data_IF_123479182071
#
_entry.id   IF_123479182071
#
_cell.length_a   1.000
_cell.length_b   1.000
_cell.length_c   1.000
_cell.angle_alpha   90.00
_cell.angle_beta   90.00
_cell.angle_gamma   90.00
#
_symmetry.space_group_name_H-M   'P 1'
#
loop_
_entity.id
_entity.type
_entity.pdbx_description
1 polymer ?
#
# COMPACT_ATOMS: atom_id res chain seq x y z
N UNK A 1 -51.79 -33.38 -24.95
CA UNK A 1 -51.25 -32.26 -25.99
C UNK A 1 -49.71 -31.36 -25.90
N UNK A 2 -48.74 -32.56 -25.53
CA UNK A 2 -48.02 -32.40 -26.54
C UNK A 2 -47.24 -31.41 -27.20
N UNK A 3 -45.55 -31.43 -27.39
CA UNK A 3 -44.57 -31.96 -26.90
C UNK A 3 -43.15 -31.01 -26.42
N UNK A 4 -42.61 -31.39 -25.40
CA UNK A 4 -40.86 -32.28 -25.32
C UNK A 4 -39.85 -31.95 -26.59
N UNK A 5 -39.37 -31.98 -26.13
CA UNK A 5 -37.60 -31.58 -26.22
C UNK A 5 -36.70 -30.25 -25.81
N UNK A 6 -35.58 -30.50 -25.38
CA UNK A 6 -34.86 -31.54 -25.16
C UNK A 6 -33.42 -31.23 -25.33
N UNK A 7 -32.69 -31.23 -23.65
CA UNK A 7 -31.41 -31.89 -23.68
C UNK A 7 -29.95 -30.90 -24.25
N UNK A 8 -28.88 -30.68 -23.23
CA UNK A 8 -27.66 -30.19 -23.38
C UNK A 8 -27.32 -28.94 -22.92
N UNK A 9 -26.34 -28.91 -21.81
CA UNK A 9 -24.90 -29.67 -21.42
C UNK A 9 -23.92 -29.09 -21.38
N UNK A 10 -23.10 -28.61 -20.24
CA UNK A 10 -22.27 -27.10 -20.31
C UNK A 10 -21.40 -27.00 -18.84
N UNK A 11 -20.26 -27.99 -19.00
CA UNK A 11 -19.97 -28.04 -17.82
C UNK A 11 -18.19 -27.18 -17.78
N UNK A 12 -18.20 -26.85 -16.59
CA UNK A 12 -17.07 -26.32 -16.03
C UNK A 12 -16.17 -25.51 -16.97
N UNK A 13 -15.46 -23.95 -16.42
CA UNK A 13 -14.15 -23.89 -16.03
C UNK A 13 -13.78 -22.88 -14.82
N UNK A 14 -14.11 -23.24 -14.20
CA UNK A 14 -13.01 -22.46 -12.74
C UNK A 14 -11.77 -22.44 -12.83
N UNK A 15 -10.98 -21.47 -13.79
CA UNK A 15 -9.75 -21.33 -13.69
C UNK A 15 -9.08 -20.87 -12.55
N UNK A 16 -8.44 -22.43 -11.68
CA UNK A 16 -7.94 -21.72 -10.61
C UNK A 16 -6.33 -21.26 -11.17
N UNK A 17 -6.02 -20.32 -10.45
CA UNK A 17 -4.79 -19.69 -10.77
C UNK A 17 -3.54 -20.31 -9.98
N UNK A 18 -2.87 -20.95 -10.96
CA UNK A 18 -1.49 -21.55 -10.44
C UNK A 18 -0.32 -20.78 -9.91
N UNK A 19 -0.45 -21.20 -8.94
CA UNK A 19 0.63 -20.73 -8.16
C UNK A 19 2.08 -21.71 -8.90
N UNK A 20 2.77 -20.22 -9.64
CA UNK A 20 4.09 -20.25 -10.10
C UNK A 20 5.18 -20.80 -9.08
N UNK A 21 5.60 -22.00 -8.72
CA UNK A 21 6.90 -22.39 -8.30
C UNK A 21 8.04 -22.14 -9.14
N UNK A 22 8.88 -21.26 -8.53
CA UNK A 22 10.12 -21.09 -9.19
C UNK A 22 11.35 -22.43 -9.24
N UNK A 23 11.43 -23.13 -9.91
CA UNK A 23 12.26 -24.29 -9.68
C UNK A 23 13.54 -23.88 -9.70
N UNK A 24 14.49 -24.45 -9.31
CA UNK A 24 15.75 -24.91 -8.94
C UNK A 24 16.55 -25.40 -9.80
N UNK A 25 17.25 -25.42 -10.81
CA UNK A 25 17.82 -26.34 -11.71
C UNK A 25 19.00 -27.20 -10.86
N UNK A 26 19.00 -28.15 -10.83
CA UNK A 26 20.01 -29.26 -10.00
C UNK A 26 20.87 -29.11 -11.66
N UNK A 27 22.25 -29.19 -11.09
CA UNK A 27 23.43 -29.44 -12.00
C UNK A 27 23.35 -30.66 -12.15
N UNK A 28 24.60 -31.98 -12.85
CA UNK A 28 24.72 -32.37 -13.68
C UNK A 28 26.34 -32.39 -13.26
N UNK A 29 27.01 -33.73 -12.51
CA UNK A 29 28.61 -33.97 -12.56
C UNK A 29 28.54 -35.12 -14.19
N UNK A 30 29.89 -35.26 -13.93
CA UNK A 30 30.55 -36.89 -14.94
C UNK A 30 29.62 -37.18 -16.18
N UNK A 31 30.94 -37.42 -17.33
CA UNK A 31 31.85 -37.84 -17.76
C UNK A 31 31.87 -38.56 -18.61
N UNK A 32 33.46 -38.59 -19.26
CA UNK A 32 34.13 -39.63 -20.15
C UNK A 32 33.36 -39.78 -21.36
N UNK A 33 34.06 -39.89 -22.45
CA UNK A 33 35.46 -40.46 -22.92
C UNK A 33 35.91 -40.05 -23.75
N UNK A 34 37.15 -39.53 -24.63
CA UNK A 34 37.93 -39.93 -25.73
C UNK A 34 39.03 -39.99 -25.97
N UNK A 35 40.10 -40.62 -25.60
CA UNK A 35 41.50 -40.89 -25.69
C UNK A 35 41.55 -41.63 -26.98
N UNK A 36 42.69 -41.65 -27.89
CA UNK A 36 44.36 -41.65 -27.09
C UNK A 36 45.48 -40.75 -29.02
N UNK A 37 46.52 -40.56 -28.11
CA UNK A 37 47.69 -41.49 -28.52
C UNK A 37 48.73 -40.47 -27.79
N UNK A 38 49.64 -41.47 -27.13
CA UNK A 38 50.99 -41.80 -27.13
C UNK A 38 51.97 -40.95 -27.33
N UNK A 39 52.80 -40.23 -26.71
CA UNK A 39 53.82 -41.46 -25.80
C UNK A 39 54.77 -41.08 -24.96
N UNK A 40 55.00 -42.82 -24.30
CA UNK A 40 55.40 -42.97 -22.60
C UNK A 40 56.91 -43.32 -23.27
N UNK A 41 57.52 -42.56 -21.60
CA UNK A 41 58.89 -43.60 -21.16
C UNK A 41 59.45 -42.52 -20.04
N UNK A 42 59.23 -43.66 -18.65
CA UNK A 42 60.04 -43.53 -17.42
C UNK A 42 60.88 -44.31 -18.05
N UNK A 43 62.24 -44.19 -17.42
CA UNK A 43 63.63 -44.85 -16.67
C UNK A 43 64.26 -44.03 -15.71
N UNK A 44 64.22 -44.52 -14.68
CA UNK A 44 65.15 -44.40 -13.33
C UNK A 44 66.65 -44.41 -13.85
N UNK A 45 67.00 -44.17 -12.03
CA UNK A 45 68.49 -43.79 -11.99
C UNK A 45 69.51 -44.99 -12.40
N UNK A 46 71.07 -44.78 -12.69
CA UNK A 46 72.01 -45.49 -12.39
C UNK A 46 72.93 -44.30 -12.45
N UNK A 47 74.03 -43.44 -11.77
CA UNK A 47 75.14 -43.95 -11.55
C UNK A 47 76.91 -44.02 -11.82
N UNK A 48 77.44 -43.11 -11.55
CA UNK A 48 79.00 -43.20 -11.52
C UNK A 48 79.75 -42.80 -12.83
N UNK A 49 80.87 -41.63 -12.06
CA UNK A 49 81.86 -41.55 -12.54
C UNK A 49 82.80 -40.90 -13.72
N UNK A 50 83.26 -40.15 -14.14
CA UNK A 50 83.96 -39.36 -13.68
C UNK A 50 84.70 -38.36 -14.99
N UNK A 51 84.99 -37.14 -14.31
CA UNK A 51 85.86 -36.38 -14.77
C UNK A 51 85.95 -34.84 -14.25
N UNK A 52 87.18 -34.58 -13.05
CA UNK A 52 87.66 -33.42 -12.54
C UNK A 52 87.89 -32.73 -13.91
N UNK A 53 88.52 -31.20 -14.07
CA UNK A 53 89.36 -30.72 -12.73
C UNK A 53 89.18 -29.84 -12.03
N UNK A 54 90.40 -29.46 -11.33
CA UNK A 54 90.57 -28.42 -10.69
C UNK A 54 89.66 -27.98 -9.36
N UNK A 55 90.28 -28.00 -8.37
CA UNK A 55 89.75 -27.32 -6.87
C UNK A 55 90.42 -25.71 -6.96
N UNK A 56 89.31 -25.19 -6.34
CA UNK A 56 89.32 -23.55 -6.13
C UNK A 56 88.93 -23.59 -4.52
N UNK A 57 89.64 -23.46 -3.75
CA UNK A 57 89.60 -23.44 -2.14
C UNK A 57 89.12 -21.77 -1.57
N UNK A 58 87.66 -22.07 -1.14
CA UNK A 58 86.96 -21.42 0.50
C UNK A 58 86.62 -19.88 -0.56
N UNK A 59 85.27 -19.55 0.65
CA UNK A 59 84.92 -20.25 1.82
C UNK A 59 83.43 -19.95 2.06
N UNK A 60 82.95 -20.46 3.03
CA UNK A 60 82.04 -20.90 3.78
C UNK A 60 80.89 -19.79 3.30
N UNK A 61 79.75 -20.33 2.88
CA UNK A 61 78.41 -19.60 2.92
C UNK A 61 77.38 -19.53 4.17
N UNK A 62 77.81 -18.31 4.43
CA UNK A 62 76.91 -18.07 5.96
C UNK A 62 75.24 -17.92 5.50
N UNK A 63 74.66 -18.31 6.34
CA UNK A 63 72.68 -18.44 5.88
C UNK A 63 72.61 -17.03 5.93
N UNK A 64 71.89 -17.08 4.68
CA UNK A 64 71.22 -15.62 3.90
C UNK A 64 69.87 -15.47 4.82
N UNK A 65 69.67 -14.69 5.84
CA UNK A 65 68.62 -14.58 6.94
C UNK A 65 67.67 -14.01 5.75
N UNK A 66 66.71 -14.51 5.51
CA UNK A 66 65.39 -13.57 4.46
C UNK A 66 65.44 -12.15 5.24
N UNK A 67 65.19 -11.68 3.68
CA UNK A 67 64.74 -9.89 4.07
C UNK A 67 63.69 -9.37 4.71
N UNK A 68 64.40 -8.63 5.92
CA UNK A 68 62.92 -7.80 6.67
C UNK A 68 61.49 -7.42 5.99
N UNK A 69 60.49 -8.08 6.35
CA UNK A 69 59.10 -8.30 5.95
C UNK A 69 59.04 -7.09 5.77
N UNK A 70 58.52 -6.12 5.04
CA UNK A 70 57.72 -4.64 4.87
C UNK A 70 56.62 -4.65 5.64
N UNK A 71 56.61 -3.54 6.44
CA UNK A 71 55.12 -3.60 7.47
C UNK A 71 54.30 -2.97 6.92
N UNK A 72 53.14 -3.98 7.24
CA UNK A 72 51.73 -3.36 6.58
C UNK A 72 51.25 -2.17 6.83
N UNK A 73 50.96 -0.92 5.71
CA UNK A 73 50.35 -0.10 6.60
C UNK A 73 49.09 0.02 7.25
N UNK A 74 49.40 -0.35 7.97
CA UNK A 74 47.73 -0.67 8.91
C UNK A 74 46.96 0.67 9.15
N UNK A 75 47.68 1.69 9.56
CA UNK A 75 47.17 2.76 9.85
C UNK A 75 46.70 3.56 8.92
N UNK A 76 47.46 3.36 7.36
CA UNK A 76 46.34 4.48 6.27
C UNK A 76 45.17 3.25 6.23
N UNK A 77 44.88 2.14 5.89
CA UNK A 77 43.94 1.19 5.40
C UNK A 77 42.94 1.53 6.60
N UNK A 78 43.42 2.17 8.26
CA UNK A 78 42.22 1.84 9.14
C UNK A 78 41.80 3.49 9.04
N UNK A 79 42.42 4.72 8.51
CA UNK A 79 41.60 5.84 8.17
C UNK A 79 40.77 5.14 6.69
N UNK A 80 41.59 4.67 5.76
CA UNK A 80 40.57 4.86 4.33
C UNK A 80 39.51 4.30 4.79
N UNK A 81 39.51 2.84 5.55
CA UNK A 81 38.34 2.55 5.90
C UNK A 81 37.16 2.89 6.61
N UNK A 82 37.74 3.89 7.92
CA UNK A 82 37.09 4.77 8.70
C UNK A 82 36.33 5.74 7.52
N UNK A 83 36.78 6.57 6.66
CA UNK A 83 36.83 7.45 5.56
C UNK A 83 35.55 6.67 4.63
N UNK A 84 35.67 5.61 4.20
CA UNK A 84 34.74 5.12 3.33
C UNK A 84 33.46 4.61 4.32
N UNK A 85 33.56 4.32 5.51
CA UNK A 85 31.94 3.99 6.59
C UNK A 85 31.80 5.25 6.91
N UNK A 86 31.89 6.68 7.19
CA UNK A 86 31.99 7.77 7.31
C UNK A 86 31.25 8.01 6.08
N UNK A 87 31.87 8.11 4.52
CA UNK A 87 31.51 8.32 3.30
C UNK A 87 29.69 7.71 3.04
N UNK A 88 29.94 6.02 3.37
CA UNK A 88 28.59 5.52 3.54
C UNK A 88 27.61 5.40 4.27
N UNK A 89 27.72 5.64 5.89
CA UNK A 89 26.70 6.17 6.62
C UNK A 89 26.01 7.96 6.03
N UNK A 90 26.78 8.70 5.35
CA UNK A 90 26.50 10.16 4.89
C UNK A 90 25.54 9.83 3.91
N UNK A 91 25.47 8.61 3.05
CA UNK A 91 24.63 7.99 1.82
C UNK A 91 23.64 7.85 2.36
N UNK A 92 23.78 6.75 3.29
CA UNK A 92 22.66 6.04 3.91
C UNK A 92 21.38 6.99 4.51
N UNK A 93 21.77 8.06 5.48
CA UNK A 93 21.29 9.42 6.36
C UNK A 93 20.61 9.97 5.42
N UNK A 94 21.17 10.29 4.06
CA UNK A 94 20.35 11.00 2.86
C UNK A 94 19.85 10.34 2.13
N UNK A 95 19.77 8.90 2.01
CA UNK A 95 18.58 8.38 1.27
C UNK A 95 17.24 7.87 2.51
N UNK A 96 17.62 7.59 3.47
CA UNK A 96 16.70 7.93 4.84
C UNK A 96 16.11 9.14 4.79
N UNK A 97 16.44 10.52 4.72
CA UNK A 97 15.96 11.88 4.80
C UNK A 97 15.14 12.10 3.38
N UNK A 98 15.65 11.46 2.02
CA UNK A 98 15.14 11.84 0.90
C UNK A 98 13.95 10.90 1.13
N UNK A 99 13.85 9.55 1.50
CA UNK A 99 12.84 8.62 1.56
C UNK A 99 11.77 9.37 2.99
N UNK A 100 12.00 9.99 3.69
CA UNK A 100 11.04 10.05 4.71
C UNK A 100 10.63 11.35 4.25
N UNK A 101 11.15 12.56 3.36
CA UNK A 101 10.41 13.90 3.10
C UNK A 101 9.32 13.31 2.05
N UNK A 102 9.37 12.11 0.84
CA UNK A 102 8.40 11.85 0.36
C UNK A 102 7.44 11.40 1.07
N UNK A 103 7.98 10.13 1.47
CA UNK A 103 6.55 9.64 2.78
C UNK A 103 5.58 10.82 3.62
N UNK A 104 6.42 11.96 3.91
CA UNK A 104 5.30 13.00 4.24
C UNK A 104 4.61 13.50 3.28
N UNK A 105 4.84 13.99 2.16
CA UNK A 105 4.14 14.40 1.18
C UNK A 105 3.21 13.42 0.78
N UNK A 106 3.63 12.50 0.69
CA UNK A 106 2.01 10.79 0.38
C UNK A 106 1.23 10.91 1.36
N UNK A 107 1.77 11.23 2.60
CA UNK A 107 0.93 11.08 4.09
C UNK A 107 -0.37 12.06 3.79
N UNK A 108 0.30 13.41 3.72
CA UNK A 108 -0.45 14.48 3.87
C UNK A 108 -1.66 14.34 2.68
N UNK A 109 -0.95 14.10 1.47
CA UNK A 109 -2.21 13.33 0.81
C UNK A 109 -3.30 13.01 1.13
N UNK A 110 -2.69 11.47 1.69
CA UNK A 110 -3.81 10.43 1.70
C UNK A 110 -4.59 11.18 3.47
N UNK A 111 -3.84 11.88 4.11
CA UNK A 111 -4.65 12.59 5.23
C UNK A 111 -5.69 13.21 4.54
N UNK A 112 -5.38 14.11 3.76
CA UNK A 112 -6.65 14.95 3.07
C UNK A 112 -7.63 14.40 2.60
N UNK A 113 -7.29 13.35 2.14
CA UNK A 113 -7.88 12.10 1.00
C UNK A 113 -9.18 11.49 2.02
N UNK A 114 -8.54 11.06 3.04
CA UNK A 114 -9.54 10.23 4.19
C UNK A 114 -10.26 11.35 4.99
N UNK A 115 -9.87 12.62 4.88
CA UNK A 115 -10.50 13.46 6.02
C UNK A 115 -11.78 14.22 5.07
N UNK A 116 -11.47 13.58 3.46
CA UNK A 116 -13.19 13.92 3.03
C UNK A 116 -13.77 12.80 2.76
N UNK A 117 -13.19 11.83 2.99
CA UNK A 117 -14.33 10.29 3.30
C UNK A 117 -14.85 10.30 4.09
N UNK A 118 -14.14 10.90 5.55
CA UNK A 118 -14.51 10.81 6.93
C UNK A 118 -15.88 11.87 7.33
N UNK A 119 -15.52 12.96 6.13
CA UNK A 119 -16.76 13.95 6.19
C UNK A 119 -17.76 13.54 5.62
N UNK A 120 -17.86 12.96 4.17
CA UNK A 120 -19.04 12.61 3.55
C UNK A 120 -19.78 11.54 4.30
N UNK A 121 -18.45 10.75 4.85
CA UNK A 121 -19.37 9.81 6.15
C UNK A 121 -20.05 10.34 7.47
N UNK A 122 -19.66 11.35 7.88
CA UNK A 122 -20.36 12.43 8.95
C UNK A 122 -21.07 12.49 8.13
N UNK A 123 -21.62 13.55 7.02
CA UNK A 123 -22.35 13.87 6.45
C UNK A 123 -24.19 12.91 6.38
N UNK A 124 -23.63 11.85 5.60
CA UNK A 124 -24.60 10.92 5.55
C UNK A 124 -25.12 10.14 6.95
N UNK A 125 -24.30 9.85 8.04
CA UNK A 125 -24.70 9.53 9.17
C UNK A 125 -25.70 10.67 10.13
N UNK A 126 -25.57 12.15 9.86
CA UNK A 126 -26.00 13.23 10.47
C UNK A 126 -27.24 13.38 9.79
N UNK A 127 -27.38 12.96 8.69
CA UNK A 127 -28.65 13.18 7.92
C UNK A 127 -29.81 11.78 8.14
N UNK A 128 -29.28 10.47 8.45
CA UNK A 128 -29.98 9.61 8.63
C UNK A 128 -30.26 9.06 10.03
N UNK A 129 -29.63 10.27 10.88
CA UNK A 129 -29.13 9.44 12.38
C UNK A 129 -30.15 10.58 13.48
N UNK A 130 -30.94 10.18 13.59
CA UNK A 130 -31.87 11.00 14.93
C UNK A 130 -32.91 10.19 16.02
N UNK A 131 -33.34 10.93 16.97
CA UNK A 131 -33.93 9.97 17.96
C UNK A 131 -35.05 11.61 18.15
N UNK A 132 -36.39 11.28 18.60
CA UNK A 132 -37.71 11.92 19.01
C UNK A 132 -36.86 12.84 19.89
N UNK A 133 -36.23 12.76 21.07
CA UNK A 133 -35.82 13.61 21.55
C UNK A 133 -34.77 14.45 21.31
N UNK A 134 -34.04 14.56 20.17
CA UNK A 134 -33.13 14.85 19.59
C UNK A 134 -32.72 15.61 18.34
N UNK A 135 -34.03 15.30 18.13
CA UNK A 135 -34.68 16.01 16.56
C UNK A 135 -33.54 17.34 16.23
N UNK A 136 -34.47 18.33 16.98
CA UNK A 136 -33.88 19.48 16.92
C UNK A 136 -32.47 20.11 16.74
N UNK A 137 -31.81 19.33 17.73
CA UNK A 137 -29.90 18.80 17.51
C UNK A 137 -29.27 18.11 16.25
N UNK A 138 -30.30 16.96 16.07
CA UNK A 138 -29.58 16.35 14.49
C UNK A 138 -30.28 17.05 13.52
N UNK A 139 -30.91 17.79 13.46
CA UNK A 139 -31.58 18.31 12.39
C UNK A 139 -30.58 19.87 12.01
N UNK A 140 -30.25 20.27 13.20
CA UNK A 140 -29.20 21.77 13.16
C UNK A 140 -27.66 21.06 12.58
N UNK A 141 -27.88 19.91 13.46
CA UNK A 141 -25.98 19.34 13.03
C UNK A 141 -25.95 18.92 11.72
N UNK A 142 -26.87 17.92 11.24
CA UNK A 142 -26.93 18.23 9.66
C UNK A 142 -27.17 19.38 8.63
N UNK A 143 -28.10 20.49 8.89
CA UNK A 143 -27.65 21.82 8.22
C UNK A 143 -26.23 22.68 8.76
N UNK A 144 -25.69 22.54 9.56
CA UNK A 144 -24.54 23.29 9.88
C UNK A 144 -23.48 22.49 9.11
N UNK A 145 -23.52 21.30 9.27
CA UNK A 145 -22.72 20.25 8.63
C UNK A 145 -22.42 20.57 7.06
N UNK A 146 -23.44 21.36 6.19
CA UNK A 146 -24.06 21.38 4.82
C UNK A 146 -23.05 22.87 4.50
N UNK A 147 -22.78 22.90 3.52
CA UNK A 147 -22.39 24.21 2.79
C UNK A 147 -23.24 24.31 1.42
N UNK A 148 -22.91 25.56 0.45
CA UNK A 148 -23.20 25.30 -0.65
C UNK A 148 -24.69 25.52 -1.29
N UNK A 149 -24.92 25.05 -2.65
CA UNK A 149 -26.63 24.73 -2.88
C UNK A 149 -27.38 24.06 -2.03
N UNK A 150 -26.44 22.98 -0.96
CA UNK A 150 -26.92 21.65 -0.44
C UNK A 150 -27.94 22.61 0.87
N UNK A 151 -27.07 23.36 1.51
CA UNK A 151 -27.81 24.46 2.92
C UNK A 151 -28.63 25.18 2.05
N UNK A 152 -28.75 25.93 1.02
CA UNK A 152 -29.21 26.75 0.27
C UNK A 152 -30.66 26.05 0.42
N UNK A 153 -30.78 25.06 -0.39
CA UNK A 153 -31.85 23.77 -0.46
C UNK A 153 -32.40 23.64 1.10
N UNK A 154 -31.72 23.96 2.41
CA UNK A 154 -32.11 22.73 2.99
C UNK A 154 -32.71 24.04 4.30
N UNK A 155 -32.03 25.52 3.93
CA UNK A 155 -33.04 26.72 4.23
C UNK A 155 -33.82 27.13 3.96
N UNK A 156 -34.31 26.78 2.64
CA UNK A 156 -35.15 27.86 1.93
C UNK A 156 -36.64 27.54 2.52
N UNK A 157 -37.17 28.20 2.29
CA UNK A 157 -38.80 28.35 2.72
C UNK A 157 -38.95 27.52 4.51
N UNK A 158 -38.16 27.80 4.97
CA UNK A 158 -38.47 27.36 5.85
C UNK A 158 -38.49 25.93 5.83
N UNK A 159 -37.68 24.74 5.21
CA UNK A 159 -37.72 24.17 5.42
C UNK A 159 -37.09 22.91 6.53
N UNK A 160 -35.76 23.62 6.79
CA UNK A 160 -35.25 23.13 8.33
C UNK A 160 -36.96 22.64 9.34
N UNK A 161 -37.38 23.51 9.83
CA UNK A 161 -38.87 23.54 10.52
C UNK A 161 -39.73 22.69 10.11
N UNK A 162 -39.80 22.48 9.18
CA UNK A 162 -40.26 21.38 8.20
C UNK A 162 -40.18 20.10 8.46
N UNK A 163 -39.08 20.06 7.99
CA UNK A 163 -38.14 18.48 8.84
C UNK A 163 -38.55 18.28 9.76
N UNK A 164 -38.11 18.80 10.70
CA UNK A 164 -38.11 18.65 12.18
C UNK A 164 -39.68 18.65 12.42
N UNK A 165 -40.75 19.34 12.06
CA UNK A 165 -42.31 18.66 11.88
C UNK A 165 -42.36 17.11 11.45
N UNK A 166 -41.55 17.01 10.57
CA UNK A 166 -41.77 16.07 9.84
C UNK A 166 -41.44 14.68 10.61
N UNK A 167 -40.11 14.64 11.07
CA UNK A 167 -39.46 13.55 12.33
C UNK A 167 -40.08 13.63 13.34
N UNK A 168 -40.27 14.46 14.21
CA UNK A 168 -41.99 14.54 15.19
C UNK A 168 -42.99 13.89 15.25
N UNK A 169 -43.28 14.32 13.91
CA UNK A 169 -44.54 13.29 13.57
C UNK A 169 -44.71 12.09 13.50
N UNK A 170 -43.51 11.50 12.92
CA UNK A 170 -43.79 9.92 13.16
C UNK A 170 -42.80 9.01 14.20
N UNK A 171 -42.26 10.12 15.30
CA UNK A 171 -42.10 9.42 16.46
C UNK A 171 -40.38 8.40 16.18
N UNK A 172 -40.03 8.25 15.25
CA UNK A 172 -39.18 7.04 14.96
C UNK A 172 -37.76 7.48 15.41
N UNK A 173 -37.07 6.51 15.67
CA UNK A 173 -35.87 6.62 15.99
C UNK A 173 -35.07 5.68 14.56
N UNK A 174 -34.34 6.63 13.80
CA UNK A 174 -33.69 6.14 12.67
C UNK A 174 -31.58 6.22 12.66
N UNK A 175 -30.95 5.21 12.45
CA UNK A 175 -30.28 4.77 13.17
C UNK A 175 -29.31 4.44 11.50
N UNK A 176 -27.96 5.23 11.28
CA UNK A 176 -27.43 4.69 10.05
C UNK A 176 -25.84 4.26 10.08
N UNK A 177 -25.52 2.84 9.54
CA UNK A 177 -24.71 2.01 9.40
C UNK A 177 -24.02 2.64 8.27
N UNK A 178 -22.40 3.17 8.23
CA UNK A 178 -21.87 2.93 6.94
C UNK A 178 -21.42 1.79 6.67
N UNK A 179 -21.58 1.09 5.57
CA UNK A 179 -21.08 -0.18 5.09
C UNK A 179 -19.14 -0.11 4.11
N UNK A 180 -19.42 1.36 3.82
CA UNK A 180 -18.04 1.51 2.85
C UNK A 180 -18.07 2.90 2.58
N UNK A 181 -17.17 3.71 2.47
CA UNK A 181 -17.03 5.08 1.23
C UNK A 181 -15.57 5.27 1.12
N UNK A 182 -15.55 5.41 -0.51
CA UNK A 182 -14.66 6.10 -1.37
C UNK A 182 -14.53 7.01 -2.04
N UNK A 183 -13.29 7.72 -2.23
CA UNK A 183 -12.94 8.90 -3.01
C UNK A 183 -13.41 8.71 -4.64
N UNK A 184 -14.08 9.31 -4.86
CA UNK A 184 -14.24 9.05 -7.05
C UNK A 184 -13.18 9.48 -7.29
N UNK A 185 -13.05 11.30 -6.81
CA UNK A 185 -12.27 11.78 -7.49
C UNK A 185 -12.21 13.31 -6.58
N UNK A 186 -11.54 14.44 -6.50
CA UNK A 186 -11.07 15.63 -6.27
C UNK A 186 -10.91 16.83 -7.55
N UNK A 187 -11.66 17.59 -7.78
CA UNK A 187 -11.46 19.28 -8.34
C UNK A 187 -10.76 20.01 -7.50
N UNK A 188 -9.55 20.06 -7.63
CA UNK A 188 -8.52 21.07 -7.31
C UNK A 188 -8.52 22.40 -7.40
N UNK A 189 -10.34 22.94 -8.75
CA UNK A 189 -10.00 24.59 -9.08
C UNK A 189 -11.28 24.85 -7.73
N UNK A 190 -11.68 23.64 -7.43
CA UNK A 190 -12.89 23.92 -7.00
C UNK A 190 -12.90 23.76 -5.50
N UNK A 191 -11.77 22.96 -5.06
CA UNK A 191 -11.86 22.12 -3.83
C UNK A 191 -12.41 21.27 -3.55
N UNK A 192 -13.26 20.46 -4.16
CA UNK A 192 -14.84 19.40 -4.04
C UNK A 192 -14.13 18.31 -4.02
N UNK A 193 -14.57 17.50 -3.24
CA UNK A 193 -14.40 16.05 -3.45
C UNK A 193 -15.65 15.20 -3.29
N UNK A 194 -15.67 14.40 -4.81
CA UNK A 194 -16.91 13.21 -4.97
C UNK A 194 -16.68 12.30 -4.35
N UNK A 195 -17.23 11.72 -3.30
CA UNK A 195 -17.36 10.56 -2.38
C UNK A 195 -18.63 9.57 -2.73
N UNK A 196 -18.49 8.74 -2.70
CA UNK A 196 -19.00 7.19 -3.11
C UNK A 196 -19.51 7.10 -1.28
N UNK A 197 -20.50 6.69 -0.95
CA UNK A 197 -20.96 5.90 0.49
C UNK A 197 -22.16 5.45 0.18
N UNK A 198 -21.39 4.00 0.96
CA UNK A 198 -22.82 2.98 1.21
C UNK A 198 -23.31 2.96 2.59
N UNK A 199 -24.58 3.13 2.69
CA UNK A 199 -25.22 3.42 3.73
C UNK A 199 -26.33 2.55 3.84
N UNK A 200 -26.39 1.69 5.10
CA UNK A 200 -27.99 0.88 5.88
C UNK A 200 -28.10 1.75 6.87
N UNK A 201 -29.54 2.10 6.45
CA UNK A 201 -30.27 2.75 7.52
C UNK A 201 -31.89 1.96 8.14
N UNK A 202 -31.65 1.93 9.43
CA UNK A 202 -32.94 1.35 9.73
C UNK A 202 -33.67 2.20 10.89
N UNK A 203 -34.70 2.02 10.89
CA UNK A 203 -35.89 3.26 11.67
C UNK A 203 -36.52 2.21 12.79
N UNK A 204 -36.62 2.50 13.99
CA UNK A 204 -37.17 2.10 15.06
C UNK A 204 -38.47 2.73 15.30
N UNK A 205 -39.74 2.09 15.23
CA UNK A 205 -40.81 2.76 16.37
C UNK A 205 -40.30 3.11 17.91
N UNK A 206 -41.52 3.91 18.18
CA UNK A 206 -41.63 4.08 19.17
C UNK A 206 -41.46 2.87 20.59
N UNK A 207 -42.16 1.79 19.80
CA UNK A 207 -41.82 0.79 20.94
C UNK A 207 -40.28 -0.19 20.97
N UNK A 208 -39.67 0.25 19.80
CA UNK A 208 -37.93 0.28 19.75
C UNK A 208 -38.21 -1.25 18.79
N UNK A 209 -39.26 -1.20 18.12
CA UNK A 209 -39.22 -2.40 16.85
C UNK A 209 -38.50 -1.67 15.64
N UNK A 210 -37.13 -2.23 15.19
CA UNK A 210 -36.52 -2.19 14.09
C UNK A 210 -37.62 -2.79 13.10
N UNK A 211 -37.53 -1.71 12.11
CA UNK A 211 -37.82 -2.30 10.81
C UNK A 211 -36.71 -2.61 9.65
N UNK A 212 -37.41 -2.90 8.43
CA UNK A 212 -36.38 -3.78 7.60
C UNK A 212 -35.19 -2.79 7.55
N UNK A 213 -34.05 -3.02 7.48
CA UNK A 213 -32.98 -1.75 7.20
C UNK A 213 -32.82 -2.20 5.92
N UNK A 214 -33.02 -0.50 4.98
CA UNK A 214 -32.87 -0.09 3.96
C UNK A 214 -31.75 0.26 3.36
N UNK A 215 -30.63 -0.54 2.26
CA UNK A 215 -29.76 0.50 1.91
C UNK A 215 -29.80 1.51 0.73
N UNK A 216 -28.75 2.26 0.95
CA UNK A 216 -28.71 3.60 0.18
C UNK A 216 -27.56 3.87 -0.20
N UNK A 217 -27.34 4.40 -1.89
CA UNK A 217 -26.31 5.09 -2.22
C UNK A 217 -26.03 6.15 -2.66
N UNK A 218 -24.79 7.32 -2.07
CA UNK A 218 -24.82 8.35 -2.24
C UNK A 218 -23.78 8.75 -2.68
N UNK A 219 -23.66 9.37 -3.55
CA UNK A 219 -22.23 10.47 -3.98
C UNK A 219 -22.65 11.89 -3.02
N UNK A 220 -21.30 12.30 -2.34
CA UNK A 220 -21.73 13.24 -1.38
C UNK A 220 -20.20 14.10 -2.21
N UNK A 221 -20.72 15.34 -2.28
CA UNK A 221 -20.05 16.27 -3.04
C UNK A 221 -19.25 17.00 -1.47
N UNK A 222 -18.47 16.87 -1.27
CA UNK A 222 -17.61 17.34 -0.37
C UNK A 222 -16.63 18.57 -0.28
N UNK A 223 -17.19 19.73 0.05
CA UNK A 223 -16.33 21.31 -0.23
C UNK A 223 -15.38 21.80 0.80
N UNK A 224 -13.92 21.78 1.19
CA UNK A 224 -13.26 22.16 1.80
C UNK A 224 -13.22 24.05 1.71
N UNK A 225 -13.38 24.38 2.68
CA UNK A 225 -13.36 26.28 2.93
C UNK A 225 -11.78 26.33 3.03
N UNK A 226 -11.95 27.73 3.01
CA UNK A 226 -10.40 28.58 3.59
C UNK A 226 -9.91 27.99 4.40
N UNK A 227 -10.57 27.56 5.68
CA UNK A 227 -10.15 27.58 7.20
C UNK A 227 -9.67 25.74 7.53
N UNK A 228 -10.24 25.32 5.99
CA UNK A 228 -9.72 23.68 6.16
C UNK A 228 -10.83 23.00 6.36
N UNK A 229 -12.11 23.28 6.75
CA UNK A 229 -13.81 22.89 7.29
C UNK A 229 -14.11 21.81 6.02
N UNK A 230 -14.42 21.02 6.61
CA UNK A 230 -14.90 20.00 5.14
C UNK A 230 -16.61 19.99 6.06
N UNK A 231 -17.25 20.43 4.82
CA UNK A 231 -18.60 20.57 4.37
C UNK A 231 -19.37 19.54 3.32
N UNK A 232 -20.71 18.93 3.41
CA UNK A 232 -21.52 18.70 2.12
C UNK A 232 -22.34 19.64 1.70
N UNK A 233 -21.37 19.67 0.16
CA UNK A 233 -21.70 21.09 -0.78
C UNK A 233 -23.15 20.47 -1.34
N UNK A 234 -23.01 18.97 -1.91
CA UNK A 234 -24.20 18.75 -2.92
C UNK A 234 -24.20 17.20 -2.62
N UNK A 235 -25.78 16.71 -2.95
CA UNK A 235 -25.94 14.94 -2.73
C UNK A 235 -26.27 14.50 -3.89
N UNK A 236 -25.85 13.56 -4.59
CA UNK A 236 -26.20 12.74 -5.55
C UNK A 236 -26.97 11.47 -5.11
N UNK A 237 -27.83 11.21 -6.28
CA UNK A 237 -28.08 9.72 -6.25
C UNK A 237 -27.73 8.81 -7.04
N UNK A 238 -26.88 7.83 -7.30
CA UNK A 238 -25.43 7.64 -8.55
C UNK A 238 -26.60 6.85 -9.19
N UNK A 239 -27.94 6.58 -9.14
CA UNK A 239 -28.56 5.11 -9.66
C UNK A 239 -30.13 6.50 -10.14
N UNK A 240 -29.49 7.12 -9.83
CA UNK A 240 -31.09 8.55 -10.44
C UNK A 240 -32.52 7.98 -9.65
N UNK A 241 -32.81 8.26 -8.05
CA UNK A 241 -33.68 8.10 -7.67
C UNK A 241 -34.54 9.08 -7.99
N UNK A 242 -35.64 9.22 -8.67
CA UNK A 242 -36.27 10.91 -8.95
C UNK A 242 -36.68 11.51 -8.00
#
# INVERSE_FOLDING_TARGET
>A
MAADTGVAGGQQSTTRRARRKASRPAGPAEGESSRPAQGAATVRAAARTESKPAKAAKPALRPVKPPPRRPAHRVLVGWLSLAAGLLAIAALAWGVTALVMQNRDADARQARNQRFVDAATQTVVNMFSYTPDTIDESVNRFVNGTSGPLRGMLNANNNVDNLKGLFRATNATSEAVVNGAALEGIDEISDNASVLVSVRVTVADIDGVNKPSMPYRLRVIVHEDENGRMTGYDLKYPDGGN
#
